data_IF_284704422461
#
_entry.id   IF_284704422461
#
_cell.length_a   1.000
_cell.length_b   1.000
_cell.length_c   1.000
_cell.angle_alpha   90.00
_cell.angle_beta   90.00
_cell.angle_gamma   90.00
#
_symmetry.space_group_name_H-M   'P 1'
#
loop_
_entity.id
_entity.type
_entity.pdbx_description
1 polymer ?
#
# COMPACT_ATOMS: atom_id res chain seq x y z
N UNK A 1 11.35 32.98 21.45
CA UNK A 1 12.52 33.12 20.45
C UNK A 1 11.64 33.25 18.96
N UNK A 2 12.48 34.59 18.70
CA UNK A 2 11.71 35.14 17.18
C UNK A 2 12.47 35.22 16.06
N UNK A 3 13.56 34.68 16.30
CA UNK A 3 14.42 34.00 15.05
C UNK A 3 14.68 33.07 15.10
N UNK A 4 15.64 32.91 14.08
CA UNK A 4 16.53 31.24 13.83
C UNK A 4 18.13 31.76 14.88
N UNK A 5 18.96 32.89 14.73
CA UNK A 5 20.08 33.48 15.44
C UNK A 5 19.45 33.30 16.87
N UNK A 6 18.75 33.82 17.59
CA UNK A 6 17.76 33.26 18.35
C UNK A 6 17.74 32.15 19.31
N UNK A 7 17.42 31.36 18.38
CA UNK A 7 17.34 29.56 18.86
C UNK A 7 18.58 29.33 19.33
N UNK A 8 19.93 29.78 17.89
CA UNK A 8 21.24 29.29 17.75
C UNK A 8 21.83 29.46 19.33
N UNK A 9 21.75 30.75 19.38
CA UNK A 9 22.45 31.75 20.74
C UNK A 9 22.02 30.77 21.98
N UNK A 10 20.52 30.20 22.40
CA UNK A 10 20.14 29.53 23.14
C UNK A 10 20.66 28.02 22.70
N UNK A 11 20.83 27.41 22.01
CA UNK A 11 21.69 25.97 21.95
C UNK A 11 22.68 26.57 22.07
N UNK A 12 23.34 27.28 22.12
CA UNK A 12 25.15 27.69 22.20
C UNK A 12 25.54 28.37 23.65
N UNK A 13 24.37 28.66 24.29
CA UNK A 13 24.49 29.31 25.89
C UNK A 13 25.21 28.36 26.75
N UNK A 14 26.13 29.25 27.86
CA UNK A 14 26.81 28.39 28.59
C UNK A 14 25.61 28.08 30.04
N UNK A 15 24.98 27.15 30.38
CA UNK A 15 24.47 26.48 31.26
C UNK A 15 25.20 26.18 32.71
N UNK A 16 25.10 26.69 34.10
CA UNK A 16 26.05 26.83 35.04
C UNK A 16 24.81 25.47 36.05
N UNK A 17 26.00 24.30 36.18
CA UNK A 17 25.65 23.44 36.62
C UNK A 17 26.18 23.60 38.57
N UNK A 18 25.02 23.85 39.30
CA UNK A 18 25.34 24.53 40.30
C UNK A 18 24.01 24.04 41.07
N UNK A 19 24.11 23.85 42.23
CA UNK A 19 23.09 23.15 43.39
C UNK A 19 22.69 21.56 43.18
N UNK A 20 21.70 20.96 43.19
CA UNK A 20 21.37 19.83 42.91
C UNK A 20 21.89 18.83 41.89
N UNK A 21 21.93 20.13 40.38
CA UNK A 21 22.47 19.76 39.15
C UNK A 21 24.36 19.89 38.93
N UNK A 22 24.76 19.78 40.31
CA UNK A 22 26.62 20.13 40.13
C UNK A 22 27.11 18.62 39.31
N UNK A 23 28.22 19.09 38.64
CA UNK A 23 28.51 18.01 37.87
C UNK A 23 29.89 17.04 38.68
N UNK A 24 29.53 15.92 38.81
CA UNK A 24 30.16 14.58 39.04
C UNK A 24 31.63 15.05 38.62
N UNK A 25 32.74 15.13 39.11
CA UNK A 25 34.07 15.21 38.73
C UNK A 25 34.67 13.45 39.25
N UNK A 26 34.91 12.81 38.40
CA UNK A 26 35.01 11.65 38.22
C UNK A 26 36.96 11.56 38.79
N UNK A 27 37.82 12.54 38.67
CA UNK A 27 39.10 12.50 39.34
C UNK A 27 38.71 12.79 41.27
N UNK A 28 38.01 13.72 41.20
CA UNK A 28 37.80 14.17 42.73
C UNK A 28 37.13 13.44 43.70
N UNK A 29 35.95 12.69 43.01
CA UNK A 29 34.77 11.58 43.46
C UNK A 29 33.64 12.97 44.09
N UNK A 30 33.81 13.95 43.81
CA UNK A 30 32.80 14.98 44.16
C UNK A 30 32.04 16.03 43.16
N UNK A 31 30.48 16.74 43.81
CA UNK A 31 29.89 17.23 43.19
C UNK A 31 30.87 18.74 43.14
N UNK A 32 30.90 19.36 42.21
CA UNK A 32 31.79 20.60 41.92
C UNK A 32 30.90 21.30 40.87
N UNK A 33 31.02 22.61 40.82
CA UNK A 33 30.11 23.99 39.94
C UNK A 33 31.34 23.88 38.48
N UNK A 34 30.55 23.62 37.37
CA UNK A 34 31.12 23.29 36.11
C UNK A 34 29.70 24.35 35.46
N UNK A 35 31.01 24.66 34.51
CA UNK A 35 29.89 25.37 33.27
C UNK A 35 29.94 24.20 31.49
N UNK A 36 28.53 23.89 31.73
CA UNK A 36 28.55 23.36 30.61
C UNK A 36 27.85 24.01 28.90
N UNK A 37 28.10 23.97 27.93
CA UNK A 37 27.87 24.69 26.62
C UNK A 37 27.74 23.44 25.83
N UNK A 38 27.64 23.46 24.88
CA UNK A 38 26.95 22.88 23.59
C UNK A 38 27.98 24.16 21.97
N UNK A 39 28.50 23.11 21.22
CA UNK A 39 28.81 23.80 20.35
C UNK A 39 28.88 22.75 18.81
N UNK A 40 28.90 23.18 18.13
CA UNK A 40 29.32 22.70 16.86
C UNK A 40 30.12 22.21 16.20
N UNK A 41 31.09 20.94 16.58
CA UNK A 41 32.52 21.00 15.47
C UNK A 41 32.61 20.51 14.47
N UNK A 42 31.73 20.02 13.31
CA UNK A 42 31.49 19.57 12.42
C UNK A 42 30.31 20.25 11.76
N UNK A 43 29.92 21.03 10.54
CA UNK A 43 28.91 21.71 10.04
C UNK A 43 28.40 20.79 8.55
N UNK A 44 27.53 20.09 8.36
CA UNK A 44 27.21 19.47 6.90
C UNK A 44 27.19 20.56 5.77
N UNK A 45 27.20 20.22 4.41
CA UNK A 45 26.85 20.59 3.48
C UNK A 45 25.37 21.13 3.22
N UNK A 46 24.48 20.79 3.56
CA UNK A 46 22.94 20.59 3.92
C UNK A 46 22.83 20.97 5.50
N UNK A 47 22.44 22.24 5.91
CA UNK A 47 21.77 21.85 7.00
C UNK A 47 19.84 21.67 6.96
N UNK A 48 19.25 20.98 7.67
CA UNK A 48 18.20 21.10 8.30
C UNK A 48 17.19 21.84 9.34
N UNK A 49 16.52 22.48 9.56
CA UNK A 49 16.07 22.87 10.54
C UNK A 49 14.72 22.24 10.75
N UNK A 50 14.36 21.66 11.75
CA UNK A 50 12.74 21.77 12.32
C UNK A 50 12.66 22.86 12.96
N UNK A 51 11.58 23.46 13.04
CA UNK A 51 11.05 24.68 13.59
C UNK A 51 9.99 24.30 15.19
N UNK A 52 10.13 23.41 15.47
CA UNK A 52 9.55 22.32 16.89
C UNK A 52 8.46 23.17 17.05
N UNK A 53 7.26 23.14 15.90
CA UNK A 53 6.23 23.97 16.25
C UNK A 53 5.11 23.63 16.69
N UNK A 54 5.23 22.19 17.01
CA UNK A 54 3.78 21.32 17.90
C UNK A 54 4.80 21.32 19.48
N UNK A 55 3.61 21.54 20.10
CA UNK A 55 3.93 21.36 22.08
C UNK A 55 2.61 20.98 22.30
N UNK A 56 2.54 20.13 23.37
CA UNK A 56 1.84 19.58 24.25
C UNK A 56 1.42 20.58 25.45
N UNK A 57 -0.57 20.99 25.24
CA UNK A 57 -0.48 21.88 26.30
C UNK A 57 -1.04 20.99 27.47
N UNK A 58 -0.65 20.70 28.72
CA UNK A 58 -0.74 20.34 29.81
C UNK A 58 -1.64 21.30 30.95
N UNK A 59 -2.77 22.00 30.14
CA UNK A 59 -3.93 22.24 30.62
C UNK A 59 -4.81 21.60 29.71
N UNK A 60 -5.19 21.85 28.63
CA UNK A 60 -5.74 21.45 27.86
C UNK A 60 -5.71 20.00 27.21
N UNK A 61 -4.66 19.56 27.96
CA UNK A 61 -4.00 18.06 27.26
C UNK A 61 -3.85 18.08 25.98
N UNK A 62 -4.04 18.83 25.25
CA UNK A 62 -4.63 18.46 24.12
C UNK A 62 -2.57 18.94 23.15
N UNK A 63 -2.82 18.49 21.61
CA UNK A 63 -0.94 19.09 21.34
C UNK A 63 -2.09 20.24 20.63
N UNK A 64 -0.86 21.08 20.68
CA UNK A 64 -0.99 22.30 19.87
C UNK A 64 -0.12 23.06 18.75
N UNK A 65 -0.48 23.53 17.37
CA UNK A 65 0.86 24.01 16.73
C UNK A 65 1.13 25.59 17.27
N UNK A 66 2.27 25.88 17.69
CA UNK A 66 2.70 26.86 17.85
C UNK A 66 2.88 28.10 15.98
N UNK A 67 1.78 28.88 16.29
CA UNK A 67 1.68 30.15 15.05
C UNK A 67 2.49 30.88 15.23
N UNK A 68 3.50 30.82 16.51
CA UNK A 68 3.63 32.51 16.92
C UNK A 68 4.96 32.55 15.68
N UNK A 69 5.36 34.21 15.46
CA UNK A 69 6.38 34.67 14.15
C UNK A 69 7.72 33.75 15.01
N UNK A 70 8.35 33.47 13.55
CA UNK A 70 9.58 33.01 13.86
C UNK A 70 10.46 33.58 12.49
N UNK A 71 11.66 34.18 11.79
CA UNK A 71 11.87 34.56 11.05
C UNK A 71 13.52 33.89 10.58
N UNK A 72 13.73 34.07 9.78
CA UNK A 72 14.99 33.34 9.20
C UNK A 72 15.41 33.82 8.13
N UNK A 73 16.89 34.08 7.86
CA UNK A 73 17.46 34.99 6.86
C UNK A 73 17.35 34.09 5.51
N UNK A 74 17.37 34.94 4.43
CA UNK A 74 17.77 34.17 3.21
C UNK A 74 19.69 33.43 3.34
N UNK A 75 20.52 34.03 4.15
CA UNK A 75 21.34 33.45 4.15
C UNK A 75 22.03 33.37 5.64
N UNK A 76 22.53 32.51 6.23
CA UNK A 76 22.92 32.30 7.17
C UNK A 76 24.27 31.87 7.72
N UNK A 77 25.25 32.72 8.03
CA UNK A 77 26.15 32.26 9.03
C UNK A 77 25.90 31.57 10.19
N UNK A 78 26.68 30.44 10.14
CA UNK A 78 27.32 29.16 11.11
C UNK A 78 28.37 29.63 11.94
N UNK A 79 29.29 30.76 11.54
CA UNK A 79 30.76 30.91 12.04
C UNK A 79 30.61 30.68 13.75
N UNK A 80 29.71 31.44 14.14
CA UNK A 80 29.68 31.89 15.39
C UNK A 80 29.40 30.68 16.11
N UNK A 81 28.43 30.04 15.82
CA UNK A 81 28.24 28.52 16.86
C UNK A 81 29.06 27.43 16.95
N UNK A 82 30.59 27.34 16.14
CA UNK A 82 31.36 26.49 16.02
C UNK A 82 32.23 26.79 17.27
N UNK A 83 32.61 25.34 17.48
CA UNK A 83 33.66 24.96 18.96
C UNK A 83 34.65 25.85 18.57
N UNK A 84 35.75 25.88 17.26
CA UNK A 84 36.71 26.94 17.30
C UNK A 84 36.27 28.18 17.66
N UNK A 85 35.29 28.79 17.02
CA UNK A 85 34.65 30.30 17.57
C UNK A 85 34.37 30.19 18.96
N UNK A 86 33.33 29.85 19.02
CA UNK A 86 33.18 29.79 20.88
C UNK A 86 33.95 29.08 21.93
N UNK A 87 35.45 28.65 21.56
CA UNK A 87 36.38 28.47 22.34
C UNK A 87 37.67 29.33 22.58
N UNK A 88 37.39 30.03 21.29
CA UNK A 88 38.51 31.06 21.47
C UNK A 88 40.11 30.51 21.39
N UNK A 89 41.11 31.30 20.92
CA UNK A 89 42.90 30.93 21.10
C UNK A 89 43.15 31.39 22.37
N UNK A 90 42.51 31.98 23.42
CA UNK A 90 43.25 32.45 24.55
C UNK A 90 42.83 31.67 26.07
N UNK A 91 41.97 30.74 26.00
CA UNK A 91 41.71 29.51 26.96
C UNK A 91 42.67 28.53 26.83
N UNK A 92 43.34 28.21 25.61
CA UNK A 92 44.37 27.56 25.87
C UNK A 92 45.71 27.51 26.72
N UNK A 93 45.13 26.62 28.06
CA UNK A 93 45.99 26.71 28.92
C UNK A 93 47.56 26.16 28.49
N UNK A 94 48.45 26.80 28.80
CA UNK A 94 50.13 26.45 28.58
C UNK A 94 49.71 24.93 28.78
N UNK A 95 50.05 23.78 28.02
CA UNK A 95 50.29 22.41 28.69
C UNK A 95 50.09 21.33 26.89
N UNK A 96 49.48 21.80 26.14
CA UNK A 96 49.39 20.45 25.07
C UNK A 96 49.67 21.86 23.58
N UNK A 97 50.78 21.80 23.35
CA UNK A 97 51.61 22.11 22.35
C UNK A 97 51.61 21.13 21.47
N UNK A 98 50.59 20.79 20.95
CA UNK A 98 50.61 19.85 18.94
C UNK A 98 51.27 21.20 18.43
N UNK A 99 52.13 20.97 17.56
CA UNK A 99 53.10 21.81 16.50
C UNK A 99 51.70 21.25 15.15
N UNK A 100 51.32 22.06 15.09
CA UNK A 100 51.16 21.93 13.28
C UNK A 100 50.40 23.28 13.22
N UNK A 101 51.09 24.24 12.82
CA UNK A 101 51.01 25.92 12.22
C UNK A 101 50.93 25.80 10.91
N UNK A 102 49.86 25.21 10.50
CA UNK A 102 49.10 25.73 8.98
C UNK A 102 48.16 26.74 8.92
N UNK A 103 47.89 27.87 8.44
CA UNK A 103 47.42 28.69 8.66
C UNK A 103 45.97 28.19 7.99
N UNK A 104 44.60 27.77 9.03
CA UNK A 104 43.33 27.60 8.26
C UNK A 104 42.72 29.07 8.06
N UNK A 105 42.57 29.25 6.55
CA UNK A 105 42.11 30.60 6.67
C UNK A 105 40.34 29.77 7.16
N UNK A 106 40.36 31.15 7.95
CA UNK A 106 38.94 30.59 8.52
C UNK A 106 37.65 30.52 7.44
N UNK A 107 37.41 28.81 7.81
CA UNK A 107 36.74 28.48 6.52
C UNK A 107 35.45 29.09 6.70
N UNK A 108 34.85 29.67 5.75
CA UNK A 108 33.26 30.42 6.12
C UNK A 108 32.23 30.02 6.24
N UNK A 109 31.48 29.45 6.94
CA UNK A 109 30.64 28.56 7.15
C UNK A 109 29.43 29.65 6.77
N UNK A 110 29.03 29.69 6.44
CA UNK A 110 27.96 30.80 5.18
C UNK A 110 27.13 29.48 4.50
N UNK A 111 25.65 29.86 4.64
CA UNK A 111 24.62 28.92 3.86
C UNK A 111 23.72 29.96 3.60
N UNK A 112 23.34 29.50 1.71
CA UNK A 112 21.88 29.98 1.19
C UNK A 112 20.50 28.70 1.72
N UNK A 113 19.92 30.06 1.99
CA UNK A 113 18.04 29.18 2.41
C UNK A 113 18.45 28.80 0.87
N UNK A 114 17.75 27.10 0.25
CA UNK A 114 17.35 26.14 -0.21
C UNK A 114 15.92 25.91 -0.94
N UNK A 115 15.55 25.53 0.45
CA UNK A 115 14.43 25.22 0.60
C UNK A 115 13.18 25.17 1.68
N UNK A 116 12.27 25.80 2.12
CA UNK A 116 11.53 25.13 3.41
C UNK A 116 9.76 24.77 2.58
N UNK A 117 9.74 24.10 3.91
CA UNK A 117 8.24 23.05 3.98
C UNK A 117 7.56 24.06 4.99
N UNK A 118 6.53 24.23 4.27
CA UNK A 118 5.34 24.79 5.27
C UNK A 118 4.46 24.20 5.33
N UNK A 119 3.87 24.15 6.45
CA UNK A 119 2.16 23.09 6.94
C UNK A 119 1.62 24.47 7.11
N UNK A 120 0.25 24.12 6.99
CA UNK A 120 -0.71 24.92 6.89
C UNK A 120 -2.05 23.94 7.87
N UNK A 121 -2.49 24.30 9.26
CA UNK A 121 -3.05 23.77 9.53
C UNK A 121 -2.89 23.71 10.77
N UNK A 122 -3.76 22.54 11.92
CA UNK A 122 -3.49 22.28 13.20
C UNK A 122 -2.42 20.98 13.59
N UNK A 123 -2.64 20.91 14.92
CA UNK A 123 -1.54 19.90 15.41
C UNK A 123 -1.78 18.40 14.81
N UNK A 124 -3.66 18.13 14.73
CA UNK A 124 -4.18 16.89 14.18
C UNK A 124 -4.05 17.07 12.62
N UNK A 125 -3.81 17.68 12.19
CA UNK A 125 -4.33 17.62 10.85
C UNK A 125 -3.96 18.95 9.56
N UNK A 126 -3.67 18.57 8.36
CA UNK A 126 -3.04 19.79 7.45
C UNK A 126 -2.82 19.58 6.65
N UNK A 127 -2.12 20.24 5.65
CA UNK A 127 -1.21 20.04 5.00
C UNK A 127 0.36 20.62 4.62
N UNK A 128 1.03 19.90 3.56
CA UNK A 128 2.37 20.55 3.72
C UNK A 128 2.86 20.39 2.13
N UNK A 129 3.29 22.00 1.69
CA UNK A 129 3.39 22.11 0.65
C UNK A 129 5.17 23.04 0.87
N UNK A 130 6.24 23.53 -0.12
CA UNK A 130 7.13 23.37 -0.37
C UNK A 130 7.32 24.90 -1.01
N UNK A 131 8.26 25.81 -0.72
CA UNK A 131 9.05 26.40 -1.46
C UNK A 131 10.67 26.32 -1.56
N UNK A 132 11.23 26.09 -2.78
CA UNK A 132 12.12 25.27 -3.36
C UNK A 132 12.94 26.02 -4.42
N UNK A 133 14.22 26.77 -3.93
CA UNK A 133 15.17 27.48 -4.77
C UNK A 133 15.49 26.42 -6.03
N UNK A 134 15.90 26.96 -7.23
CA UNK A 134 16.66 26.55 -8.06
C UNK A 134 17.62 26.00 -8.04
N UNK A 135 18.60 25.37 -7.63
CA UNK A 135 19.90 24.96 -7.16
C UNK A 135 21.15 24.60 -8.35
N UNK A 136 20.23 23.94 -9.07
CA UNK A 136 20.09 22.75 -10.04
C UNK A 136 20.78 23.44 -11.40
N UNK A 137 20.02 24.70 -11.70
CA UNK A 137 20.34 25.81 -13.26
C UNK A 137 21.36 26.99 -12.72
N UNK A 138 22.60 26.89 -12.98
CA UNK A 138 23.08 27.96 -12.24
C UNK A 138 22.60 29.50 -12.94
N UNK A 139 21.79 29.49 -13.92
CA UNK A 139 21.07 31.24 -14.35
C UNK A 139 19.96 31.60 -13.17
N UNK A 140 19.28 30.35 -13.05
CA UNK A 140 18.12 30.30 -12.13
C UNK A 140 18.38 30.50 -10.44
N UNK A 141 20.04 29.99 -10.26
CA UNK A 141 20.23 30.40 -9.09
C UNK A 141 20.65 31.49 -8.62
N UNK A 142 21.64 32.15 -9.44
CA UNK A 142 22.21 33.13 -9.83
C UNK A 142 20.85 34.58 -9.91
N UNK A 143 19.87 34.40 -10.53
CA UNK A 143 18.62 35.49 -10.73
C UNK A 143 17.33 34.62 -9.38
N UNK A 144 18.37 34.13 -7.87
CA UNK A 144 17.18 33.57 -6.86
C UNK A 144 16.15 33.33 -7.66
N UNK A 145 15.63 32.37 -8.41
CA UNK A 145 14.25 31.66 -8.84
C UNK A 145 14.16 30.88 -7.82
N UNK A 146 12.78 31.03 -7.43
CA UNK A 146 12.09 29.83 -6.26
C UNK A 146 10.76 29.57 -7.20
N UNK A 147 9.96 28.00 -6.66
CA UNK A 147 8.73 27.69 -6.75
C UNK A 147 8.40 27.25 -5.85
N UNK A 148 6.94 27.11 -5.88
CA UNK A 148 5.76 27.02 -4.97
C UNK A 148 5.76 25.36 -5.75
N UNK A 149 5.37 24.70 -4.91
CA UNK A 149 5.24 23.02 -4.71
C UNK A 149 4.74 22.54 -4.23
N UNK A 150 3.27 21.90 -4.56
CA UNK A 150 2.13 21.90 -3.98
C UNK A 150 1.41 20.85 -4.80
N UNK A 151 1.72 19.53 -4.20
CA UNK A 151 1.15 18.48 -5.15
C UNK A 151 1.61 18.25 -6.29
N UNK A 152 0.33 18.15 -7.05
CA UNK A 152 0.96 17.89 -8.93
C UNK A 152 1.04 19.33 -9.35
N UNK A 153 0.99 20.83 -8.64
CA UNK A 153 1.02 21.91 -9.36
C UNK A 153 2.45 22.71 -8.76
N UNK A 154 2.95 23.23 -9.78
CA UNK A 154 4.62 23.93 -9.72
C UNK A 154 4.39 25.43 -10.18
N UNK A 155 4.69 26.31 -9.79
CA UNK A 155 4.19 27.29 -9.61
C UNK A 155 5.69 28.43 -9.79
N UNK A 156 6.06 29.36 -9.92
CA UNK A 156 7.21 30.45 -10.10
C UNK A 156 6.82 31.03 -8.82
N UNK A 157 7.56 31.27 -7.87
CA UNK A 157 7.24 31.86 -6.86
C UNK A 157 8.30 33.17 -6.20
N UNK A 158 8.06 34.40 -5.63
CA UNK A 158 8.96 35.44 -5.14
C UNK A 158 9.31 35.43 -4.21
N UNK A 159 10.39 35.42 -4.09
CA UNK A 159 11.41 34.81 -2.98
C UNK A 159 11.13 36.27 -1.98
N UNK A 160 11.03 37.71 -1.91
CA UNK A 160 10.40 38.39 -1.59
C UNK A 160 8.94 38.49 -0.81
N UNK A 161 8.22 37.20 -0.84
CA UNK A 161 7.08 36.80 -0.03
C UNK A 161 7.27 35.85 1.33
N UNK A 162 8.20 35.35 1.25
CA UNK A 162 8.79 34.12 2.09
C UNK A 162 8.24 34.57 3.78
N UNK A 163 8.64 35.88 3.81
CA UNK A 163 8.46 36.12 4.70
C UNK A 163 6.98 36.16 5.32
N UNK A 164 6.01 36.40 4.24
CA UNK A 164 4.86 36.88 4.54
C UNK A 164 4.06 34.98 4.66
N UNK A 165 4.38 34.38 3.98
CA UNK A 165 4.40 32.97 3.67
C UNK A 165 4.99 31.62 4.64
N UNK A 166 5.61 32.22 5.55
CA UNK A 166 6.81 31.55 6.02
C UNK A 166 6.68 31.72 7.33
N UNK A 167 6.86 32.56 8.26
CA UNK A 167 6.91 33.36 9.22
C UNK A 167 6.04 32.98 10.48
N UNK A 168 5.03 32.89 10.14
CA UNK A 168 3.82 32.93 10.93
C UNK A 168 3.53 34.00 11.44
N UNK A 169 2.75 34.01 12.76
CA UNK A 169 2.29 35.02 13.35
C UNK A 169 0.95 35.79 12.92
N UNK A 170 0.75 36.80 13.51
CA UNK A 170 -0.78 37.30 12.97
C UNK A 170 -0.84 38.12 11.78
N UNK A 171 -1.86 38.18 11.03
CA UNK A 171 -2.55 39.09 10.00
C UNK A 171 -3.69 39.66 10.63
N UNK A 172 -3.25 41.34 10.03
CA UNK A 172 -4.56 41.98 10.15
C UNK A 172 -4.79 42.64 8.89
N UNK A 173 -6.22 42.25 8.69
CA UNK A 173 -7.36 42.90 7.63
C UNK A 173 -8.30 43.76 8.51
N UNK A 174 -8.39 44.99 6.92
CA UNK A 174 -9.53 45.73 7.55
C UNK A 174 -10.51 45.20 6.20
N UNK A 175 -11.64 45.07 7.96
CA UNK A 175 -13.12 45.07 7.14
C UNK A 175 -13.91 46.48 7.27
N UNK A 176 -14.96 46.44 6.23
CA UNK A 176 -15.68 47.93 6.65
C UNK A 176 -17.34 47.31 7.24
N UNK A 177 -17.47 47.96 8.19
CA UNK A 177 -18.45 47.73 9.10
C UNK A 177 -19.44 48.16 8.37
N UNK A 178 -20.63 48.00 8.18
CA UNK A 178 -21.58 49.03 7.40
C UNK A 178 -22.76 49.15 8.45
N UNK A 179 -22.62 48.72 9.79
CA UNK A 179 -23.15 49.38 11.08
C UNK A 179 -22.48 50.19 11.61
N UNK A 180 -21.24 50.94 12.04
CA UNK A 180 -20.26 51.56 12.30
C UNK A 180 -20.04 52.84 11.89
N UNK A 181 -20.16 52.31 10.07
CA UNK A 181 -19.59 53.38 9.08
C UNK A 181 -17.69 53.71 9.21
N UNK A 182 -17.27 52.36 9.50
CA UNK A 182 -15.63 52.34 9.96
C UNK A 182 -15.25 50.68 9.40
N UNK A 183 -13.92 51.28 9.22
CA UNK A 183 -13.08 49.91 9.04
C UNK A 183 -12.55 49.99 10.18
N UNK A 184 -12.64 48.57 10.60
CA UNK A 184 -12.10 47.51 11.97
C UNK A 184 -10.92 47.17 11.34
N UNK A 185 -9.82 47.07 12.51
CA UNK A 185 -8.88 45.75 12.40
C UNK A 185 -9.37 44.65 12.68
N UNK A 186 -9.14 43.29 11.82
CA UNK A 186 -9.12 42.53 12.29
C UNK A 186 -8.21 41.69 12.15
N UNK A 187 -7.37 41.42 13.61
CA UNK A 187 -6.10 40.33 13.76
C UNK A 187 -6.65 38.81 14.00
N UNK A 188 -5.91 37.97 13.29
CA UNK A 188 -5.74 36.87 13.53
C UNK A 188 -4.85 35.75 13.00
N UNK A 189 -4.21 34.88 13.55
CA UNK A 189 -2.60 33.97 13.98
C UNK A 189 -2.89 33.33 12.18
N UNK A 190 -1.63 33.37 11.71
CA UNK A 190 -1.40 32.70 10.07
C UNK A 190 -1.74 31.18 10.72
N UNK A 191 -2.51 30.54 9.91
CA UNK A 191 -2.39 28.68 10.16
C UNK A 191 -1.20 28.26 9.11
N UNK A 192 -0.35 29.17 8.88
CA UNK A 192 0.22 28.28 8.09
C UNK A 192 1.91 29.15 8.16
N UNK A 193 2.71 28.30 8.50
CA UNK A 193 4.20 28.58 8.90
C UNK A 193 5.10 27.40 8.71
N UNK A 194 6.30 27.77 8.32
CA UNK A 194 7.70 27.06 8.23
C UNK A 194 7.72 26.14 9.03
N UNK A 195 7.40 24.76 8.48
CA UNK A 195 8.26 23.43 9.63
C UNK A 195 9.43 23.14 9.00
N UNK A 196 10.06 22.78 8.12
CA UNK A 196 11.30 22.67 8.17
C UNK A 196 12.09 23.50 7.19
N UNK A 197 13.27 24.11 7.24
CA UNK A 197 14.39 25.30 6.76
C UNK A 197 15.61 23.98 6.42
N UNK A 198 16.00 24.76 4.76
CA UNK A 198 16.76 23.70 4.25
C UNK A 198 17.97 24.91 3.98
N UNK A 199 19.39 24.25 3.97
CA UNK A 199 20.53 25.51 3.97
C UNK A 199 21.76 24.63 3.37
N UNK A 200 22.14 25.25 2.10
CA UNK A 200 22.85 24.93 1.47
C UNK A 200 24.49 25.66 1.69
N UNK A 201 25.43 25.04 2.04
CA UNK A 201 27.05 25.80 2.01
C UNK A 201 27.56 26.43 1.34
N UNK A 202 27.59 27.60 1.24
CA UNK A 202 28.28 28.37 0.08
C UNK A 202 29.94 27.35 -0.08
N UNK A 203 29.83 27.33 -1.36
CA UNK A 203 30.83 26.46 -1.84
C UNK A 203 31.77 27.57 -2.39
N UNK A 204 33.06 27.37 -2.58
CA UNK A 204 33.97 28.62 -3.58
C UNK A 204 33.60 28.36 -4.67
N UNK A 205 33.51 29.51 -5.53
CA UNK A 205 33.13 29.12 -6.88
C UNK A 205 33.84 28.41 -7.81
N UNK A 206 34.77 27.69 -7.63
CA UNK A 206 35.16 26.63 -8.48
C UNK A 206 34.60 25.54 -8.86
N UNK A 207 33.94 25.13 -7.47
CA UNK A 207 32.99 23.74 -7.14
C UNK A 207 31.33 23.95 -8.45
N UNK A 208 31.22 25.39 -8.37
CA UNK A 208 29.56 25.76 -8.90
C UNK A 208 29.49 25.26 -10.50
N UNK A 209 30.13 24.76 -11.08
CA UNK A 209 30.41 23.75 -12.66
C UNK A 209 29.91 22.71 -12.94
N UNK A 210 29.60 22.03 -11.61
CA UNK A 210 29.79 20.59 -12.13
C UNK A 210 27.69 20.08 -12.45
N UNK A 211 28.10 20.25 -13.90
CA UNK A 211 26.62 19.69 -14.19
C UNK A 211 26.29 18.07 -14.12
N UNK A 212 25.23 18.09 -12.94
CA UNK A 212 24.62 17.10 -13.00
C UNK A 212 23.85 16.22 -13.77
N UNK A 213 24.55 15.07 -14.08
CA UNK A 213 23.90 13.95 -15.17
C UNK A 213 22.94 13.03 -14.65
N UNK A 214 21.77 12.87 -15.02
CA UNK A 214 20.85 12.56 -13.91
C UNK A 214 20.24 11.36 -15.21
N UNK A 215 21.45 10.56 -15.45
CA UNK A 215 21.57 9.25 -16.24
C UNK A 215 20.72 7.92 -15.72
N UNK A 216 19.55 7.96 -15.48
CA UNK A 216 18.69 6.49 -15.04
C UNK A 216 19.67 5.15 -16.13
N UNK A 217 19.67 4.65 -15.36
CA UNK A 217 20.29 3.12 -15.22
C UNK A 217 19.39 2.37 -16.63
N UNK A 218 19.25 1.75 -17.91
CA UNK A 218 18.67 1.22 -19.01
C UNK A 218 17.83 0.11 -17.84
N UNK A 219 17.92 -0.17 -17.31
CA UNK A 219 17.55 -1.68 -16.44
C UNK A 219 16.38 -0.61 -15.31
N UNK A 220 16.94 0.24 -14.94
CA UNK A 220 15.55 0.88 -13.89
C UNK A 220 14.81 1.29 -14.85
N UNK A 221 14.82 1.82 -16.33
CA UNK A 221 13.74 2.41 -17.27
C UNK A 221 13.04 1.57 -17.69
N UNK A 222 13.44 0.03 -17.98
CA UNK A 222 12.96 -0.86 -18.37
C UNK A 222 11.66 -1.70 -17.44
N UNK A 223 12.22 -1.61 -16.20
CA UNK A 223 11.55 -2.42 -14.76
C UNK A 223 10.38 -0.67 -14.76
N UNK A 224 10.76 0.26 -14.85
CA UNK A 224 9.68 1.55 -14.75
C UNK A 224 8.42 1.20 -15.97
N UNK A 225 8.73 0.59 -17.11
CA UNK A 225 8.23 0.53 -18.32
C UNK A 225 7.17 -0.44 -18.41
N UNK A 226 7.88 -1.55 -17.77
CA UNK A 226 7.15 -3.16 -17.57
C UNK A 226 5.98 -2.58 -16.26
N UNK A 227 6.07 -2.20 -15.43
CA UNK A 227 5.05 -1.57 -14.40
C UNK A 227 4.15 -0.82 -14.60
N UNK A 228 4.47 -0.09 -15.61
CA UNK A 228 3.74 1.19 -15.92
C UNK A 228 2.70 0.16 -17.12
N UNK A 229 2.95 -0.34 -17.59
CA UNK A 229 2.18 -1.42 -18.51
C UNK A 229 1.43 -2.29 -17.89
N UNK A 230 1.83 -3.29 -16.81
CA UNK A 230 1.05 -4.00 -16.19
C UNK A 230 0.04 -3.31 -15.36
N UNK A 231 0.41 -2.24 -14.62
CA UNK A 231 -0.84 -0.99 -14.07
C UNK A 231 -2.00 -0.86 -15.54
N UNK A 232 -1.37 -0.37 -16.30
CA UNK A 232 -2.32 0.05 -17.51
C UNK A 232 -2.96 -1.23 -17.80
N UNK A 233 -2.60 -2.33 -18.54
CA UNK A 233 -3.34 -3.39 -18.84
C UNK A 233 -4.18 -4.22 -17.48
N UNK A 234 -3.90 -4.20 -16.10
CA UNK A 234 -4.64 -4.52 -14.86
C UNK A 234 -6.05 -3.24 -15.02
N UNK A 235 -6.11 -2.01 -15.26
CA UNK A 235 -6.45 -0.89 -15.62
C UNK A 235 -7.71 -1.03 -16.59
N UNK A 236 -6.99 -1.59 -17.68
CA UNK A 236 -8.37 -1.65 -18.49
C UNK A 236 -8.87 -3.19 -18.48
N UNK A 237 -8.48 -4.46 -18.21
CA UNK A 237 -9.30 -5.24 -17.73
C UNK A 237 -10.30 -5.47 -17.13
N UNK A 238 -10.75 -4.09 -16.28
CA UNK A 238 -11.83 -3.91 -15.36
C UNK A 238 -12.76 -2.53 -16.22
N UNK A 239 -12.65 -2.76 -17.32
CA UNK A 239 -13.44 -0.88 -18.13
C UNK A 239 -14.31 -1.43 -18.97
N UNK A 240 -15.72 -0.94 -18.91
CA UNK A 240 -16.90 -1.41 -19.67
C UNK A 240 -16.90 -1.70 -21.07
N UNK A 241 -16.30 -1.16 -21.46
CA UNK A 241 -15.59 -1.09 -22.88
C UNK A 241 -15.20 -2.70 -23.08
N UNK A 242 -14.59 -3.30 -22.91
CA UNK A 242 -13.85 -4.54 -22.64
C UNK A 242 -14.88 -5.65 -22.25
N UNK A 243 -16.11 -5.18 -21.23
CA UNK A 243 -16.98 -5.98 -20.89
C UNK A 243 -18.11 -6.59 -21.70
N UNK A 244 -18.25 -4.75 -22.54
CA UNK A 244 -19.17 -5.21 -23.96
C UNK A 244 -18.51 -5.62 -24.75
N UNK A 245 -17.46 -5.59 -25.43
CA UNK A 245 -16.47 -6.30 -25.87
C UNK A 245 -16.65 -8.21 -25.80
N UNK A 246 -16.16 -8.18 -24.30
CA UNK A 246 -16.50 -9.85 -24.23
C UNK A 246 -17.83 -10.22 -24.36
N UNK A 247 -18.94 -9.79 -24.06
CA UNK A 247 -20.24 -9.77 -24.01
C UNK A 247 -20.94 -10.13 -25.14
N UNK A 248 -20.59 -9.29 -26.50
CA UNK A 248 -20.71 -9.41 -27.81
C UNK A 248 -20.15 -10.65 -28.06
N UNK A 249 -18.76 -11.23 -28.02
CA UNK A 249 -18.17 -12.09 -28.40
C UNK A 249 -18.78 -13.33 -27.66
N UNK A 250 -19.17 -13.37 -26.64
CA UNK A 250 -19.89 -14.61 -25.78
C UNK A 250 -21.05 -14.68 -25.88
N UNK A 251 -22.12 -13.91 -26.17
CA UNK A 251 -23.42 -14.02 -26.54
C UNK A 251 -23.92 -13.92 -27.65
N UNK A 252 -23.00 -13.27 -29.33
CA UNK A 252 -23.45 -13.65 -30.46
C UNK A 252 -22.26 -14.02 -31.35
N UNK A 253 -22.82 -15.79 -30.91
CA UNK A 253 -21.88 -16.74 -32.12
C UNK A 253 -22.83 -16.64 -33.33
N UNK A 254 -21.72 -16.86 -34.50
CA UNK A 254 -22.09 -16.75 -36.21
C UNK A 254 -22.67 -18.13 -36.29
N UNK A 255 -23.98 -18.55 -36.69
CA UNK A 255 -24.34 -19.82 -36.98
C UNK A 255 -23.81 -20.27 -38.02
N UNK A 256 -22.82 -20.17 -39.39
CA UNK A 256 -21.80 -19.84 -40.30
C UNK A 256 -20.51 -20.76 -39.59
N UNK A 257 -20.54 -20.64 -38.58
CA UNK A 257 -19.27 -20.91 -38.10
C UNK A 257 -19.57 -23.13 -37.74
N UNK A 258 -17.87 -23.49 -38.47
CA UNK A 258 -17.96 -24.80 -38.32
C UNK A 258 -17.90 -25.49 -37.19
N UNK A 259 -18.80 -26.56 -37.13
CA UNK A 259 -18.44 -27.07 -35.64
C UNK A 259 -19.31 -26.90 -34.21
N UNK A 260 -20.58 -26.60 -34.76
CA UNK A 260 -21.13 -25.91 -33.72
C UNK A 260 -21.39 -26.76 -31.99
N UNK A 261 -21.00 -27.52 -32.28
CA UNK A 261 -20.59 -28.75 -30.65
C UNK A 261 -19.15 -28.04 -30.32
N UNK A 262 -17.63 -28.06 -30.86
CA UNK A 262 -16.78 -27.20 -30.60
C UNK A 262 -17.22 -26.14 -29.90
N UNK A 263 -17.20 -25.15 -30.93
CA UNK A 263 -17.53 -23.79 -30.82
C UNK A 263 -18.68 -23.30 -29.64
N UNK A 264 -19.48 -24.14 -29.44
CA UNK A 264 -20.28 -23.66 -28.21
C UNK A 264 -19.83 -24.53 -26.62
N UNK A 265 -19.11 -24.71 -26.83
CA UNK A 265 -17.86 -25.93 -25.41
C UNK A 265 -16.75 -24.50 -25.65
N UNK A 266 -16.15 -23.99 -26.24
CA UNK A 266 -15.07 -22.55 -26.47
C UNK A 266 -15.78 -21.69 -25.99
N UNK A 267 -16.52 -21.06 -26.55
CA UNK A 267 -17.73 -20.02 -25.99
C UNK A 267 -17.82 -20.32 -24.56
N UNK A 268 -18.63 -21.57 -23.90
CA UNK A 268 -18.54 -21.16 -22.82
C UNK A 268 -17.60 -21.33 -21.64
N UNK A 269 -16.37 -21.98 -22.28
CA UNK A 269 -14.66 -22.07 -21.48
C UNK A 269 -15.01 -20.65 -21.33
N UNK A 270 -14.71 -19.59 -22.52
CA UNK A 270 -14.76 -18.30 -22.52
C UNK A 270 -15.42 -17.61 -21.43
N UNK A 271 -16.65 -17.49 -21.70
CA UNK A 271 -17.36 -16.86 -20.79
C UNK A 271 -17.44 -17.59 -19.46
N UNK A 272 -16.92 -18.68 -19.04
CA UNK A 272 -16.59 -18.87 -17.80
C UNK A 272 -15.58 -18.26 -17.16
N UNK A 273 -14.29 -18.40 -17.69
CA UNK A 273 -13.28 -17.84 -17.16
C UNK A 273 -13.44 -16.39 -16.95
N UNK A 274 -13.87 -15.31 -18.24
CA UNK A 274 -14.14 -14.27 -17.84
C UNK A 274 -15.29 -13.66 -16.96
N UNK A 275 -16.14 -14.89 -16.56
CA UNK A 275 -16.90 -14.28 -15.09
C UNK A 275 -16.12 -14.55 -14.02
N UNK A 276 -15.50 -15.35 -13.93
CA UNK A 276 -15.03 -15.94 -12.62
C UNK A 276 -13.71 -15.56 -12.10
N UNK A 277 -13.07 -15.02 -13.50
CA UNK A 277 -11.69 -14.75 -13.34
C UNK A 277 -12.10 -12.91 -13.05
N UNK A 278 -12.53 -12.46 -13.64
CA UNK A 278 -12.59 -11.02 -14.21
C UNK A 278 -13.80 -10.31 -13.82
N UNK A 279 -14.96 -10.67 -14.28
CA UNK A 279 -15.99 -10.01 -14.00
C UNK A 279 -16.49 -9.71 -12.55
N UNK A 280 -16.94 -11.01 -12.23
CA UNK A 280 -16.85 -10.64 -10.05
C UNK A 280 -15.90 -10.02 -9.00
N UNK A 281 -14.94 -9.52 -9.72
CA UNK A 281 -14.15 -8.73 -9.37
C UNK A 281 -14.07 -7.03 -9.49
N UNK A 282 -15.36 -7.02 -10.68
CA UNK A 282 -15.42 -5.50 -11.16
C UNK A 282 -16.33 -5.13 -10.12
N UNK A 283 -16.40 -3.66 -10.31
CA UNK A 283 -17.73 -2.65 -9.60
C UNK A 283 -19.33 -3.31 -10.18
N UNK A 284 -18.82 -3.30 -11.75
CA UNK A 284 -20.29 -3.88 -12.04
C UNK A 284 -21.51 -4.86 -11.56
N UNK A 285 -22.37 -4.33 -10.85
CA UNK A 285 -23.48 -5.49 -10.81
C UNK A 285 -24.78 -5.57 -11.52
N UNK A 286 -25.36 -4.25 -11.79
CA UNK A 286 -26.46 -4.47 -12.67
C UNK A 286 -26.25 -5.50 -13.77
N UNK A 287 -25.34 -6.07 -14.43
CA UNK A 287 -24.88 -6.77 -15.30
C UNK A 287 -24.80 -8.64 -15.26
N UNK A 288 -24.87 -8.48 -13.65
CA UNK A 288 -24.26 -10.11 -13.25
C UNK A 288 -25.24 -11.11 -13.39
N UNK A 289 -26.64 -10.38 -13.12
CA UNK A 289 -27.52 -11.74 -13.70
C UNK A 289 -27.89 -11.92 -15.40
N UNK A 290 -27.56 -11.07 -16.40
CA UNK A 290 -27.79 -11.15 -17.24
C UNK A 290 -26.62 -12.24 -17.89
N UNK A 291 -25.49 -12.21 -17.23
CA UNK A 291 -24.18 -13.03 -17.44
C UNK A 291 -24.31 -14.11 -16.91
N UNK A 292 -25.11 -14.42 -15.65
CA UNK A 292 -25.31 -15.87 -15.18
C UNK A 292 -26.36 -16.29 -15.79
N UNK A 293 -27.47 -16.01 -16.78
CA UNK A 293 -28.20 -16.39 -17.72
C UNK A 293 -27.51 -16.55 -18.99
N UNK A 294 -26.74 -16.18 -19.24
CA UNK A 294 -26.11 -16.85 -20.53
C UNK A 294 -24.73 -18.40 -19.94
N UNK A 295 -24.67 -17.95 -19.33
CA UNK A 295 -23.73 -19.07 -18.74
C UNK A 295 -24.76 -20.36 -18.47
N UNK A 296 -25.89 -20.15 -17.99
CA UNK A 296 -26.50 -21.51 -17.93
C UNK A 296 -27.04 -21.54 -18.79
N UNK A 297 -27.70 -20.83 -19.83
CA UNK A 297 -27.93 -20.98 -21.34
C UNK A 297 -26.91 -21.99 -22.09
N UNK A 298 -25.87 -21.52 -22.10
CA UNK A 298 -24.63 -21.96 -22.91
C UNK A 298 -24.29 -23.68 -22.19
N UNK A 299 -24.13 -24.12 -20.67
CA UNK A 299 -24.33 -24.66 -20.15
C UNK A 299 -25.79 -25.93 -20.55
N UNK A 300 -26.72 -25.70 -20.75
CA UNK A 300 -27.57 -26.35 -20.62
C UNK A 300 -27.74 -27.27 -22.49
N UNK A 301 -26.86 -26.29 -23.30
CA UNK A 301 -26.63 -26.51 -24.61
C UNK A 301 -25.60 -27.12 -24.74
N UNK A 302 -24.66 -27.49 -24.18
CA UNK A 302 -23.57 -28.21 -24.26
C UNK A 302 -22.99 -29.13 -23.08
N UNK A 303 -23.52 -30.29 -22.96
CA UNK A 303 -22.92 -31.48 -21.80
C UNK A 303 -21.31 -31.24 -21.73
N UNK A 304 -20.37 -31.15 -23.07
CA UNK A 304 -19.25 -30.74 -22.51
C UNK A 304 -18.62 -30.10 -21.69
N UNK A 305 -19.21 -28.73 -21.83
CA UNK A 305 -19.12 -27.52 -21.33
C UNK A 305 -19.43 -27.91 -19.62
N UNK A 306 -20.53 -29.04 -19.49
CA UNK A 306 -20.62 -29.22 -18.00
C UNK A 306 -19.62 -29.79 -17.57
N UNK A 307 -19.58 -30.73 -18.20
CA UNK A 307 -18.23 -31.51 -17.98
C UNK A 307 -16.94 -31.14 -17.49
N UNK A 308 -16.67 -30.35 -18.47
CA UNK A 308 -15.44 -29.71 -18.21
C UNK A 308 -15.40 -28.50 -16.80
N UNK A 309 -16.82 -27.48 -17.27
CA UNK A 309 -16.58 -26.67 -15.87
C UNK A 309 -16.42 -27.52 -14.43
N UNK A 310 -17.01 -28.86 -14.35
CA UNK A 310 -16.56 -29.59 -12.58
C UNK A 310 -15.07 -30.23 -13.09
N UNK A 311 -14.71 -31.00 -14.31
CA UNK A 311 -13.56 -31.37 -14.43
C UNK A 311 -12.27 -30.52 -13.80
N UNK A 312 -12.52 -28.85 -14.39
CA UNK A 312 -11.31 -28.41 -14.42
C UNK A 312 -11.13 -27.88 -12.72
N UNK A 313 -12.44 -27.82 -12.23
CA UNK A 313 -12.20 -27.43 -10.56
C UNK A 313 -12.66 -28.79 -9.92
N UNK A 314 -12.07 -29.89 -10.13
CA UNK A 314 -11.68 -31.18 -9.53
C UNK A 314 -10.50 -31.50 -9.83
N UNK A 315 -9.96 -30.98 -10.71
CA UNK A 315 -8.42 -30.41 -11.27
C UNK A 315 -7.61 -29.63 -10.35
N UNK A 316 -7.96 -28.44 -10.38
CA UNK A 316 -7.57 -27.13 -9.77
C UNK A 316 -8.64 -26.90 -8.93
N UNK A 317 -8.57 -26.59 -7.46
CA UNK A 317 -9.66 -25.84 -6.22
C UNK A 317 -9.15 -24.39 -6.21
N UNK A 318 -8.86 -23.97 -7.59
CA UNK A 318 -8.38 -22.10 -7.17
C UNK A 318 -9.87 -21.45 -7.06
N UNK A 319 -10.97 -22.10 -8.07
CA UNK A 319 -12.39 -21.16 -8.19
C UNK A 319 -12.88 -21.67 -7.34
N UNK A 320 -13.37 -22.82 -6.94
CA UNK A 320 -13.73 -22.65 -5.29
C UNK A 320 -13.25 -22.08 -3.96
N UNK A 321 -11.58 -22.15 -4.16
CA UNK A 321 -11.16 -21.48 -3.47
C UNK A 321 -11.66 -20.13 -2.98
N UNK A 322 -11.17 -19.32 -4.08
CA UNK A 322 -10.89 -17.79 -3.97
C UNK A 322 -12.78 -17.63 -4.13
N UNK A 323 -13.69 -18.10 -4.64
CA UNK A 323 -14.91 -18.08 -4.80
C UNK A 323 -15.81 -18.31 -3.67
N UNK A 324 -15.68 -19.79 -3.16
CA UNK A 324 -16.96 -19.97 -2.21
C UNK A 324 -15.78 -19.75 -0.75
N UNK A 325 -14.99 -19.52 -0.38
CA UNK A 325 -14.34 -19.80 0.60
C UNK A 325 -13.12 -18.40 0.91
N UNK A 326 -13.13 -17.85 0.05
CA UNK A 326 -11.90 -16.38 0.46
C UNK A 326 -13.03 -15.26 -0.31
N UNK A 327 -13.84 -15.57 -0.67
CA UNK A 327 -14.49 -14.09 -1.63
C UNK A 327 -15.59 -13.55 -0.07
N UNK A 328 -15.79 -12.27 0.03
CA UNK A 328 -16.09 -12.10 1.00
C UNK A 328 -17.85 -11.15 0.28
N UNK A 329 -18.02 -11.50 -1.33
CA UNK A 329 -19.50 -10.97 -1.39
C UNK A 329 -20.62 -12.13 -1.48
N UNK A 330 -21.32 -11.80 -0.60
CA UNK A 330 -22.43 -12.81 -0.73
C UNK A 330 -23.21 -13.53 -2.04
N UNK A 331 -23.41 -12.08 -2.75
CA UNK A 331 -23.81 -12.34 -3.50
C UNK A 331 -22.99 -13.76 -5.23
N UNK A 332 -22.24 -13.28 -5.08
CA UNK A 332 -21.00 -14.05 -5.94
C UNK A 332 -20.73 -15.23 -5.33
N UNK A 333 -20.66 -15.41 -4.20
CA UNK A 333 -20.82 -16.88 -3.65
C UNK A 333 -21.94 -17.64 -4.08
N UNK A 334 -23.51 -16.60 -3.67
CA UNK A 334 -24.61 -17.44 -4.20
C UNK A 334 -24.67 -18.23 -5.40
N UNK A 335 -24.37 -17.24 -6.38
CA UNK A 335 -24.34 -17.10 -7.57
C UNK A 335 -23.29 -18.53 -8.45
N UNK A 336 -22.04 -18.31 -7.75
CA UNK A 336 -21.37 -19.68 -7.81
C UNK A 336 -21.88 -20.97 -7.48
N UNK A 337 -22.26 -20.94 -5.89
CA UNK A 337 -22.95 -22.12 -5.35
C UNK A 337 -24.50 -23.02 -6.50
N UNK A 338 -25.19 -21.72 -7.07
CA UNK A 338 -26.10 -22.20 -7.90
C UNK A 338 -26.04 -22.62 -9.36
N UNK A 339 -25.02 -22.30 -9.73
CA UNK A 339 -24.20 -22.30 -11.16
C UNK A 339 -23.42 -23.72 -11.01
N UNK A 340 -23.00 -24.09 -10.05
CA UNK A 340 -22.41 -25.69 -9.61
C UNK A 340 -23.53 -26.67 -9.53
N UNK A 341 -24.53 -26.23 -8.93
CA UNK A 341 -25.58 -27.33 -8.50
C UNK A 341 -26.68 -27.37 -9.76
N UNK A 342 -26.67 -26.44 -10.81
CA UNK A 342 -27.46 -26.28 -12.06
C UNK A 342 -26.39 -27.07 -13.17
N UNK A 343 -25.42 -26.93 -13.24
CA UNK A 343 -24.27 -27.90 -13.95
C UNK A 343 -24.70 -29.12 -13.38
N UNK A 344 -24.96 -29.56 -11.91
CA UNK A 344 -24.86 -30.80 -11.74
C UNK A 344 -26.01 -31.52 -12.36
N UNK A 345 -27.38 -30.44 -12.22
CA UNK A 345 -28.09 -31.15 -12.52
C UNK A 345 -28.55 -31.55 -13.96
N UNK A 346 -27.67 -30.62 -14.70
CA UNK A 346 -27.84 -31.23 -16.14
C UNK A 346 -26.96 -32.42 -16.20
N UNK A 347 -26.05 -32.68 -15.49
CA UNK A 347 -25.22 -33.92 -15.38
C UNK A 347 -25.23 -35.21 -14.77
N UNK A 348 -26.62 -34.77 -13.73
CA UNK A 348 -27.24 -36.10 -13.29
C UNK A 348 -27.63 -37.44 -14.10
N UNK A 349 -28.43 -37.31 -15.06
CA UNK A 349 -29.25 -38.22 -16.17
C UNK A 349 -27.85 -39.23 -16.38
N UNK A 350 -27.14 -38.59 -16.73
CA UNK A 350 -25.54 -39.31 -17.48
C UNK A 350 -24.63 -39.21 -16.28
N UNK A 351 -24.51 -39.34 -15.21
CA UNK A 351 -23.70 -39.72 -14.32
C UNK A 351 -23.89 -40.16 -13.06
N UNK A 352 -25.25 -39.93 -12.37
CA UNK A 352 -26.12 -40.52 -10.99
C UNK A 352 -25.46 -41.89 -11.42
N UNK A 353 -25.86 -42.45 -11.93
CA UNK A 353 -25.20 -44.22 -12.48
C UNK A 353 -23.43 -44.39 -11.94
N UNK A 354 -22.75 -43.67 -12.57
CA UNK A 354 -21.11 -43.61 -11.82
C UNK A 354 -20.94 -43.18 -10.05
N UNK A 355 -21.51 -42.70 -9.63
CA UNK A 355 -21.11 -42.33 -8.56
C UNK A 355 -20.57 -43.49 -7.57
N UNK A 356 -20.82 -44.38 -7.61
CA UNK A 356 -20.70 -45.33 -6.68
C UNK A 356 -19.39 -46.44 -7.42
N UNK A 357 -19.88 -46.34 -8.79
CA UNK A 357 -18.48 -47.08 -9.12
C UNK A 357 -17.03 -46.75 -8.73
N UNK A 358 -16.76 -47.95 -8.68
CA UNK A 358 -15.29 -47.97 -8.90
C UNK A 358 -14.48 -47.03 -10.27
N UNK A 359 -13.37 -46.39 -9.73
CA UNK A 359 -12.41 -46.08 -11.07
C UNK A 359 -11.96 -47.05 -11.65
N UNK A 360 -11.45 -46.69 -13.19
CA UNK A 360 -10.97 -47.53 -14.00
C UNK A 360 -9.66 -48.33 -13.55
N UNK A 361 -9.64 -49.59 -13.04
CA UNK A 361 -8.05 -50.25 -13.45
C UNK A 361 -7.49 -50.22 -14.56
N UNK A 362 -6.13 -49.78 -14.48
CA UNK A 362 -5.39 -50.12 -15.85
C UNK A 362 -5.42 -52.20 -15.86
N UNK A 363 -6.44 -52.75 -16.50
CA UNK A 363 -6.30 -54.13 -16.70
C UNK A 363 -5.57 -55.34 -15.90
N UNK A 364 -5.50 -55.06 -14.73
CA UNK A 364 -5.34 -56.33 -14.19
C UNK A 364 -6.26 -56.76 -12.98
N UNK A 365 -6.82 -57.92 -13.39
CA UNK A 365 -7.53 -58.87 -12.63
C UNK A 365 -7.22 -58.87 -11.32
N UNK A 366 -7.17 -57.80 -10.35
CA UNK A 366 -6.98 -58.45 -9.05
C UNK A 366 -8.32 -57.99 -8.41
N UNK A 367 -8.90 -58.14 -7.89
CA UNK A 367 -9.76 -58.25 -7.51
C UNK A 367 -10.19 -57.54 -5.89
N UNK A 368 -9.23 -56.21 -6.00
CA UNK A 368 -9.22 -55.72 -4.37
C UNK A 368 -8.51 -54.07 -4.99
N UNK A 369 -9.95 -53.87 -5.86
CA UNK A 369 -10.44 -52.22 -5.77
C UNK A 369 -10.53 -51.76 -4.33
N UNK A 370 -9.49 -51.22 -3.92
CA UNK A 370 -9.79 -50.68 -2.27
C UNK A 370 -10.87 -49.10 -2.89
N UNK A 371 -11.20 -49.06 -1.65
CA UNK A 371 -12.63 -48.62 -1.50
C UNK A 371 -12.56 -47.02 -1.69
N UNK A 372 -11.32 -46.66 -1.75
CA UNK A 372 -10.36 -45.08 -1.74
C UNK A 372 -11.19 -44.57 -2.98
N UNK A 373 -11.38 -45.23 -3.89
CA UNK A 373 -11.99 -44.56 -5.42
C UNK A 373 -13.32 -44.66 -5.73
N UNK A 374 -13.87 -44.49 -5.17
CA UNK A 374 -15.61 -44.82 -5.81
C UNK A 374 -15.86 -43.76 -6.56
N UNK A 375 -16.32 -43.47 -7.27
CA UNK A 375 -16.71 -42.72 -8.02
C UNK A 375 -15.44 -41.66 -8.65
N UNK A 376 -14.56 -42.42 -8.73
CA UNK A 376 -13.29 -41.50 -10.07
C UNK A 376 -13.82 -41.75 -11.63
N UNK A 377 -14.72 -42.29 -12.04
CA UNK A 377 -15.36 -42.16 -13.41
C UNK A 377 -16.44 -40.64 -13.10
N UNK A 378 -16.75 -40.28 -12.76
CA UNK A 378 -17.34 -39.02 -12.66
C UNK A 378 -17.21 -37.42 -12.57
N UNK A 379 -16.89 -36.78 -13.32
CA UNK A 379 -16.58 -35.58 -12.92
C UNK A 379 -17.15 -34.90 -11.58
N UNK A 380 -18.60 -35.02 -11.50
CA UNK A 380 -19.31 -34.31 -10.53
C UNK A 380 -18.80 -34.96 -9.43
N UNK A 381 -18.72 -36.54 -9.09
CA UNK A 381 -18.36 -37.27 -7.72
C UNK A 381 -16.47 -36.82 -7.64
N UNK A 382 -15.71 -36.66 -8.45
CA UNK A 382 -14.26 -36.11 -8.50
C UNK A 382 -14.32 -34.16 -7.70
N UNK A 383 -15.36 -33.78 -8.29
CA UNK A 383 -15.74 -32.12 -7.58
C UNK A 383 -16.12 -32.43 -6.20
N UNK A 384 -16.80 -32.84 -6.27
CA UNK A 384 -17.77 -32.91 -4.86
C UNK A 384 -16.44 -33.41 -3.30
N UNK A 385 -15.35 -34.50 -3.97
CA UNK A 385 -14.37 -34.81 -3.43
C UNK A 385 -13.36 -33.86 -3.07
N UNK A 386 -12.83 -32.98 -4.37
CA UNK A 386 -12.06 -31.85 -3.90
C UNK A 386 -13.10 -30.95 -2.75
N UNK A 387 -14.06 -30.68 -3.16
CA UNK A 387 -14.81 -29.76 -2.20
C UNK A 387 -14.48 -30.15 -0.39
N UNK A 388 -14.73 -31.17 -0.38
CA UNK A 388 -14.31 -32.47 0.95
C UNK A 388 -13.15 -32.84 1.45
N UNK A 389 -12.46 -32.28 0.26
CA UNK A 389 -10.39 -32.05 1.20
C UNK A 389 -10.39 -30.26 1.05
N UNK A 390 -11.04 -29.57 0.56
CA UNK A 390 -11.13 -28.53 0.64
C UNK A 390 -11.20 -27.88 2.21
N UNK A 391 -12.21 -28.38 2.83
CA UNK A 391 -13.18 -28.35 4.19
C UNK A 391 -11.69 -28.82 5.60
N UNK A 392 -10.92 -29.63 4.70
CA UNK A 392 -9.82 -30.38 5.60
C UNK A 392 -8.39 -29.58 5.73
N UNK A 393 -8.07 -29.09 4.67
CA UNK A 393 -6.97 -28.16 4.96
C UNK A 393 -7.00 -26.05 4.57
N UNK A 394 -8.43 -26.38 3.71
CA UNK A 394 -8.28 -24.87 3.18
C UNK A 394 -9.39 -23.43 3.79
N UNK A 395 -10.32 -24.25 4.21
CA UNK A 395 -11.29 -23.24 5.17
C UNK A 395 -11.12 -22.67 6.44
N UNK A 396 -9.88 -23.46 7.47
CA UNK A 396 -10.21 -22.65 8.86
C UNK A 396 -9.39 -21.86 9.05
N UNK A 397 -8.50 -20.79 7.89
CA UNK A 397 -8.07 -19.21 7.85
C UNK A 397 -9.30 -18.44 7.70
N UNK A 398 -10.14 -19.20 7.07
CA UNK A 398 -11.39 -18.03 6.19
C UNK A 398 -13.18 -18.60 6.51
N UNK A 399 -13.12 -18.90 8.04
CA UNK A 399 -14.33 -19.47 8.56
C UNK A 399 -15.20 -18.61 8.57
N UNK A 400 -15.13 -17.46 8.03
CA UNK A 400 -16.61 -16.51 7.88
C UNK A 400 -17.77 -16.79 7.24
N UNK A 401 -16.87 -17.35 6.06
CA UNK A 401 -18.13 -17.33 5.17
C UNK A 401 -18.33 -18.46 4.17
N UNK A 402 -19.12 -19.64 5.49
CA UNK A 402 -19.19 -20.47 4.89
C UNK A 402 -20.90 -21.34 4.54
N UNK A 403 -21.79 -20.15 4.31
CA UNK A 403 -22.80 -20.88 3.88
C UNK A 403 -23.38 -21.45 2.70
N UNK A 404 -22.57 -20.58 2.03
CA UNK A 404 -22.93 -20.89 0.71
C UNK A 404 -22.35 -22.59 0.29
N UNK A 405 -21.24 -22.60 1.28
CA UNK A 405 -19.95 -24.04 0.70
C UNK A 405 -20.88 -25.03 1.22
N UNK A 406 -21.85 -24.25 2.55
CA UNK A 406 -22.75 -25.72 3.61
C UNK A 406 -23.75 -26.00 2.68
N UNK A 407 -24.26 -24.85 1.85
CA UNK A 407 -25.63 -24.76 0.66
C UNK A 407 -25.31 -25.63 0.14
N UNK A 408 -23.75 -25.69 -0.70
CA UNK A 408 -23.75 -26.44 -2.02
C UNK A 408 -23.86 -28.11 -1.40
N UNK A 409 -23.65 -28.64 -0.29
CA UNK A 409 -22.98 -29.77 0.17
C UNK A 409 -24.28 -30.20 0.63
N UNK A 410 -25.38 -30.00 1.07
CA UNK A 410 -26.91 -29.64 1.19
C UNK A 410 -27.85 -30.21 0.19
N UNK A 411 -27.57 -29.03 -0.74
CA UNK A 411 -28.43 -29.40 -1.97
C UNK A 411 -28.24 -30.57 -2.49
N UNK A 412 -26.87 -30.75 -2.83
CA UNK A 412 -26.37 -32.34 -3.59
C UNK A 412 -26.44 -32.79 -2.45
N UNK A 413 -26.99 -33.16 -1.55
CA UNK A 413 -27.28 -34.24 -0.98
C UNK A 413 -29.15 -34.56 -1.22
N UNK A 414 -29.62 -32.92 -1.55
CA UNK A 414 -30.85 -33.95 -1.42
C UNK A 414 -31.62 -33.85 -2.82
N UNK A 415 -30.83 -33.88 -3.47
CA UNK A 415 -30.71 -34.42 -5.77
C UNK A 415 -31.20 -35.89 -5.36
N UNK A 416 -30.70 -36.93 -4.68
CA UNK A 416 -31.22 -38.40 -4.96
C UNK A 416 -30.60 -38.68 -4.04
N UNK A 417 -30.47 -40.21 -3.80
CA UNK A 417 -30.04 -41.64 -2.96
C UNK A 417 -28.99 -41.54 -3.55
N UNK A 418 -28.62 -41.59 -4.68
CA UNK A 418 -27.13 -41.68 -5.33
C UNK A 418 -26.62 -40.96 -4.59
N UNK A 419 -26.61 -39.27 -5.04
CA UNK A 419 -25.82 -38.32 -4.19
C UNK A 419 -25.32 -38.19 -2.92
N UNK A 420 -26.83 -38.67 -1.97
CA UNK A 420 -26.84 -39.65 -0.71
C UNK A 420 -25.46 -40.83 -0.57
N UNK A 421 -25.66 -41.59 -1.12
CA UNK A 421 -24.88 -42.92 -0.16
C UNK A 421 -23.64 -42.58 -0.93
N UNK A 422 -23.29 -41.94 -2.03
CA UNK A 422 -21.98 -41.21 -2.13
C UNK A 422 -21.16 -40.59 -1.30
N UNK A 423 -22.19 -39.63 -0.99
CA UNK A 423 -21.63 -38.58 0.77
C UNK A 423 -21.37 -39.70 1.81
N UNK A 424 -22.19 -40.18 1.84
CA UNK A 424 -22.10 -41.47 2.88
C UNK A 424 -20.54 -42.37 2.65
N UNK A 425 -20.40 -43.07 1.30
CA UNK A 425 -19.30 -43.61 1.24
C UNK A 425 -18.27 -42.37 1.55
N UNK A 426 -17.72 -41.16 1.41
CA UNK A 426 -16.74 -40.32 1.90
C UNK A 426 -16.67 -40.08 3.31
N UNK A 427 -17.61 -40.65 3.87
CA UNK A 427 -18.04 -40.17 5.47
C UNK A 427 -17.93 -38.80 5.56
N UNK A 428 -18.57 -37.90 4.67
CA UNK A 428 -18.78 -36.64 4.67
C UNK A 428 -19.15 -36.31 5.67
N UNK A 429 -20.31 -36.69 6.41
CA UNK A 429 -20.87 -36.19 8.14
C UNK A 429 -19.58 -35.81 8.83
N UNK A 430 -18.98 -37.29 8.98
CA UNK A 430 -17.59 -37.18 9.96
C UNK A 430 -16.72 -36.27 9.91
N UNK A 431 -16.53 -35.46 8.41
CA UNK A 431 -15.30 -34.76 8.05
C UNK A 431 -16.07 -33.63 8.64
N UNK A 432 -17.34 -33.17 8.28
CA UNK A 432 -17.90 -31.71 8.81
C UNK A 432 -18.10 -31.79 10.17
N UNK A 433 -18.48 -32.86 11.30
CA UNK A 433 -18.14 -33.09 12.39
C UNK A 433 -17.16 -32.95 12.98
N UNK A 434 -15.82 -33.41 12.62
CA UNK A 434 -14.59 -33.16 12.88
C UNK A 434 -13.98 -31.45 11.94
N UNK A 435 -13.99 -31.03 11.53
CA UNK A 435 -14.32 -29.83 11.34
C UNK A 435 -14.51 -28.96 12.12
N UNK A 436 -16.20 -29.19 12.31
CA UNK A 436 -16.56 -28.51 13.62
C UNK A 436 -16.25 -28.42 15.37
N UNK A 437 -15.73 -29.58 15.60
CA UNK A 437 -15.27 -30.11 16.71
C UNK A 437 -13.57 -29.21 16.50
N UNK A 438 -13.05 -28.88 15.72
CA UNK A 438 -11.78 -29.03 15.39
C UNK A 438 -10.89 -29.92 15.94
N UNK A 439 -11.25 -31.42 16.22
CA UNK A 439 -10.34 -32.64 16.17
C UNK A 439 -9.30 -32.62 14.69
N UNK A 440 -8.29 -33.05 15.08
CA UNK A 440 -7.73 -33.47 13.67
C UNK A 440 -8.37 -34.72 12.82
N UNK A 441 -8.79 -35.29 11.82
CA UNK A 441 -8.57 -36.02 11.03
C UNK A 441 -7.02 -37.13 11.26
N UNK A 442 -6.74 -38.28 10.84
CA UNK A 442 -5.56 -38.88 10.72
C UNK A 442 -4.57 -38.09 9.91
N UNK A 443 -3.51 -37.58 10.07
CA UNK A 443 -2.16 -36.80 9.18
C UNK A 443 -2.06 -37.95 8.37
N UNK A 444 -2.01 -37.54 6.71
CA UNK A 444 -1.50 -38.30 5.86
C UNK A 444 -1.12 -36.90 5.10
N UNK A 445 0.48 -36.60 5.00
CA UNK A 445 1.57 -35.90 4.69
C UNK A 445 1.83 -36.73 3.61
N UNK A 446 1.12 -35.36 2.91
CA UNK A 446 1.76 -35.23 1.30
C UNK A 446 0.69 -34.73 0.12
N UNK A 447 0.99 -33.08 -0.21
CA UNK A 447 1.89 -32.76 -0.83
C UNK A 447 1.72 -31.20 -0.93
N UNK A 448 2.74 -30.97 -0.06
CA UNK A 448 3.08 -29.61 -0.51
C UNK A 448 4.15 -29.37 -1.74
N UNK A 449 4.34 -28.93 -3.17
CA UNK A 449 4.59 -28.30 -3.98
C UNK A 449 4.28 -28.33 -5.24
N UNK A 450 3.41 -27.32 -5.76
CA UNK A 450 3.50 -26.81 -7.10
C UNK A 450 2.39 -25.35 -7.02
N UNK A 451 2.99 -24.39 -6.86
CA UNK A 451 1.98 -23.31 -7.44
C UNK A 451 2.79 -22.16 -7.07
N UNK A 452 3.82 -21.57 -7.69
CA UNK A 452 4.31 -20.26 -8.10
C UNK A 452 3.93 -20.14 -9.56
N UNK A 453 4.01 -19.04 -10.21
CA UNK A 453 3.18 -18.83 -11.29
C UNK A 453 1.96 -19.05 -11.76
N UNK A 454 0.80 -18.20 -11.18
CA UNK A 454 -0.03 -17.36 -12.46
C UNK A 454 -0.51 -16.09 -11.37
N UNK A 455 -0.72 -15.11 -11.76
CA UNK A 455 -1.44 -13.85 -11.53
C UNK A 455 -1.46 -13.10 -9.94
N UNK A 456 -0.16 -12.80 -9.54
CA UNK A 456 -0.55 -11.93 -8.48
C UNK A 456 -1.15 -10.83 -8.51
N UNK A 457 -2.61 -10.66 -8.78
CA UNK A 457 -3.57 -9.09 -8.59
C UNK A 457 -3.81 -8.99 -7.25
N UNK A 458 -3.48 -7.80 -7.29
CA UNK A 458 -3.28 -7.37 -5.48
C UNK A 458 -4.68 -7.25 -4.74
N UNK A 459 -4.66 -7.35 -3.55
CA UNK A 459 -5.69 -6.87 -2.65
C UNK A 459 -5.17 -5.69 -2.39
N UNK A 460 -6.14 -4.64 -2.67
CA UNK A 460 -6.15 -3.32 -1.82
C UNK A 460 -7.88 -3.37 -1.28
#
# INVERSE_FOLDING_TARGET
MKNIYESLDEVTIKDTLEGDNMYTCSHCGKKVRAEKRACFKKLPRILSFNTMRYTFNMVTMMKEKVNTHFSFPLRLDMTPYTEDFLMGKSDRKEGFKEVNDHSKETESYEYDLIGVTVHTGTADGGHYYSFIRDIVNPHAYKNNKWYLFNDAEVKPFDSAQLASECFGGEMTTKTYDSVTDKFMDFSFEKTHSAYMLFYKRMEPEEENGKEYKFDVSSELLEWIWHDNMQFLQDKNIFEHTYFGFMWQLCSCIPSTLPDPKAVSLMTAKLSTSFVLETFIHSKEKPTMLQWIELLTKQFNNSQAACEWFLDRMADDDWWPMQILIKCPNQIVRQMFQRLCIHVIQRLRPVHAHLYLQPGMEDGSDDMDASVEDIGGRSCVTRFVRTLLLIMEHGVKPHSKHLTEYFAFLYEFAKMGEEESQFLLSLQAISTMVHFYMGTKGPENVSVILSYSRHVGVISQ
#
